data_IF_565005749637
#
_entry.id   IF_565005749637
#
_cell.length_a   1.000
_cell.length_b   1.000
_cell.length_c   1.000
_cell.angle_alpha   90.00
_cell.angle_beta   90.00
_cell.angle_gamma   90.00
#
_symmetry.space_group_name_H-M   'P 1'
#
loop_
_entity.id
_entity.type
_entity.pdbx_description
1 polymer ?
#
# COMPACT_ATOMS: atom_id res chain seq x y z
N UNK A 1 -16.69 2.62 -18.64
CA UNK A 1 -15.02 3.09 -18.50
C UNK A 1 -15.01 2.49 -17.13
N UNK A 2 -14.47 1.53 -16.16
CA UNK A 2 -13.96 1.69 -15.12
C UNK A 2 -12.67 2.80 -14.69
N UNK A 3 -12.97 3.75 -13.93
CA UNK A 3 -12.18 4.78 -13.71
C UNK A 3 -11.45 3.74 -12.39
N UNK A 4 -10.07 3.36 -13.21
CA UNK A 4 -8.87 2.81 -12.48
C UNK A 4 -8.70 4.04 -11.03
N UNK A 5 -9.24 4.19 -10.20
CA UNK A 5 -9.05 5.35 -9.36
C UNK A 5 -7.41 4.99 -8.82
N UNK A 6 -6.58 5.58 -9.30
CA UNK A 6 -4.97 5.31 -8.50
C UNK A 6 -4.91 5.69 -7.15
N UNK A 7 -4.11 5.55 -6.19
CA UNK A 7 -4.12 5.73 -4.73
C UNK A 7 -2.67 5.59 -4.24
N UNK A 8 -1.76 6.44 -4.18
CA UNK A 8 -0.60 6.64 -3.46
C UNK A 8 -1.02 5.64 -2.06
N UNK A 9 0.07 4.76 -2.02
CA UNK A 9 0.25 3.86 -0.95
C UNK A 9 1.35 4.09 -0.11
N UNK A 10 1.55 4.76 1.18
CA UNK A 10 2.86 4.80 1.77
C UNK A 10 2.68 4.11 2.58
N UNK A 11 3.40 2.54 2.91
CA UNK A 11 3.75 1.71 4.03
C UNK A 11 4.91 2.12 4.93
N UNK A 12 5.05 2.64 6.26
CA UNK A 12 6.22 2.37 7.04
C UNK A 12 6.27 1.63 8.26
N UNK A 13 7.31 0.94 8.41
CA UNK A 13 7.48 0.07 9.48
C UNK A 13 8.34 0.44 10.42
N UNK A 14 7.72 0.80 11.75
CA UNK A 14 8.08 0.80 13.37
C UNK A 14 9.12 -0.01 13.62
N UNK A 15 9.54 -1.10 13.04
CA UNK A 15 10.15 -2.12 13.50
C UNK A 15 12.00 -1.67 12.68
N UNK A 16 12.02 -2.09 11.61
CA UNK A 16 12.93 -1.05 11.18
C UNK A 16 12.92 0.50 10.73
N UNK A 17 12.20 0.95 10.35
CA UNK A 17 12.41 2.63 10.09
C UNK A 17 11.85 2.83 8.60
N UNK A 18 12.02 1.22 7.54
CA UNK A 18 11.50 1.71 6.18
C UNK A 18 10.22 2.41 5.82
N UNK A 19 10.29 2.95 4.71
CA UNK A 19 9.47 3.15 4.22
C UNK A 19 9.08 2.89 2.78
N UNK A 20 8.15 2.44 2.31
CA UNK A 20 7.50 2.19 0.91
C UNK A 20 6.37 3.13 0.51
N UNK A 21 6.97 3.69 -1.00
CA UNK A 21 5.85 4.68 -1.57
C UNK A 21 5.56 3.58 -2.76
N UNK A 22 4.30 3.28 -2.78
CA UNK A 22 3.45 2.04 -3.48
C UNK A 22 2.43 2.91 -4.54
N UNK A 23 1.84 2.51 -5.62
CA UNK A 23 1.22 2.71 -6.46
C UNK A 23 -0.02 1.56 -6.44
N UNK A 24 -0.95 2.06 -5.64
CA UNK A 24 -2.13 0.80 -5.88
C UNK A 24 -3.23 1.31 -7.00
N UNK A 25 -4.12 0.51 -7.21
CA UNK A 25 -4.97 0.55 -8.26
C UNK A 25 -6.25 -0.30 -7.78
N UNK A 26 -7.38 0.50 -7.82
CA UNK A 26 -8.54 -0.20 -7.75
C UNK A 26 -8.75 -1.13 -9.02
N UNK A 27 -9.41 -2.56 -8.52
CA UNK A 27 -9.97 -3.70 -9.34
C UNK A 27 -11.49 -3.34 -9.37
N UNK A 28 -11.67 -4.12 -10.76
CA UNK A 28 -12.85 -3.61 -11.08
C UNK A 28 -14.29 -4.02 -10.08
N UNK A 29 -13.61 -5.12 -8.71
CA UNK A 29 -14.69 -5.28 -7.85
C UNK A 29 -14.76 -4.08 -6.64
N UNK A 30 -13.36 -3.15 -6.71
CA UNK A 30 -13.13 -1.65 -6.05
C UNK A 30 -12.37 -2.27 -4.96
N UNK A 31 -11.63 -3.22 -5.24
CA UNK A 31 -10.31 -3.60 -4.09
C UNK A 31 -9.37 -3.09 -4.49
N UNK A 32 -8.30 -2.38 -3.17
CA UNK A 32 -7.30 -1.94 -3.52
C UNK A 32 -6.41 -2.92 -3.79
N UNK A 33 -5.62 -2.61 -5.09
CA UNK A 33 -4.86 -3.86 -4.65
C UNK A 33 -3.01 -2.82 -5.01
N UNK A 34 -2.46 -3.33 -4.25
CA UNK A 34 -1.06 -2.52 -3.68
C UNK A 34 0.58 -3.34 -4.06
N UNK A 35 -0.07 -4.77 -4.01
CA UNK A 35 1.12 -5.77 -4.73
C UNK A 35 2.49 -5.38 -3.16
N UNK A 36 1.97 -4.85 -1.88
CA UNK A 36 2.60 -5.22 -0.80
C UNK A 36 2.35 -6.48 -0.23
N UNK A 37 3.37 -6.95 0.36
CA UNK A 37 3.09 -8.36 1.09
C UNK A 37 3.69 -8.28 2.40
N UNK A 38 4.93 -7.63 2.76
CA UNK A 38 5.34 -7.73 4.11
C UNK A 38 6.71 -7.04 3.64
N UNK A 39 7.77 -6.41 5.01
CA UNK A 39 8.42 -5.54 5.11
C UNK A 39 9.43 -6.41 4.86
N UNK A 40 11.19 -5.92 4.67
CA UNK A 40 12.08 -6.83 4.27
C UNK A 40 12.35 -7.18 6.08
N UNK A 41 12.32 -6.76 7.06
CA UNK A 41 12.88 -7.12 8.26
C UNK A 41 11.72 -7.90 8.85
N UNK A 42 11.15 -8.29 8.24
CA UNK A 42 10.32 -9.57 8.64
C UNK A 42 8.94 -9.01 8.95
N UNK A 43 8.64 -7.82 9.23
CA UNK A 43 7.80 -7.56 9.96
C UNK A 43 6.40 -7.68 8.92
N UNK A 44 5.34 -7.77 9.40
CA UNK A 44 4.02 -8.36 8.27
C UNK A 44 2.71 -7.87 9.10
N UNK A 45 2.73 -7.25 10.52
CA UNK A 45 1.42 -7.22 11.60
C UNK A 45 1.82 -5.84 11.92
N UNK A 46 2.62 -4.79 12.19
CA UNK A 46 2.58 -3.70 12.96
C UNK A 46 2.97 -2.71 11.72
N UNK A 47 2.58 -2.70 10.49
CA UNK A 47 2.79 -1.20 9.60
C UNK A 47 2.10 -0.59 9.73
N UNK A 48 2.31 0.45 9.56
CA UNK A 48 1.64 2.08 9.24
C UNK A 48 1.74 1.88 7.82
N UNK A 49 -0.01 2.25 7.31
CA UNK A 49 0.08 2.15 5.57
C UNK A 49 -1.03 3.30 5.42
N UNK A 50 -0.85 4.03 4.70
CA UNK A 50 -1.35 5.01 4.47
C UNK A 50 -1.88 5.57 3.19
N UNK A 51 -2.81 5.61 2.88
CA UNK A 51 -3.90 5.69 1.60
C UNK A 51 -4.21 6.47 1.41
N UNK A 52 -3.88 7.69 0.45
CA UNK A 52 -4.50 8.83 -0.79
C UNK A 52 -4.91 8.73 -1.98
N UNK A 53 -5.98 8.95 -2.06
CA UNK A 53 -6.21 8.99 -3.95
C UNK A 53 -5.76 10.25 -4.42
N UNK A 54 -5.23 9.69 -5.31
CA UNK A 54 -4.28 10.38 -6.84
C UNK A 54 -5.62 11.14 -7.69
#
# INVERSE_FOLDING_TARGET
MAVETRYRVIVRCPGCGEKYVLRGRTNKNGELETGFKQCVCGNESNLRIDVTPE
#
